data_IF_415266691523
#
_entry.id   IF_415266691523
#
_cell.length_a   1.000
_cell.length_b   1.000
_cell.length_c   1.000
_cell.angle_alpha   90.00
_cell.angle_beta   90.00
_cell.angle_gamma   90.00
#
_symmetry.space_group_name_H-M   'P 1'
#
loop_
_entity.id
_entity.type
_entity.pdbx_description
1 polymer ?
#
# COMPACT_ATOMS: atom_id res chain seq x y z
N UNK A 1 -1.28 58.96 14.14
CA UNK A 1 -1.00 59.56 15.07
C UNK A 1 -0.14 60.34 15.63
N UNK A 2 -0.23 61.15 16.50
CA UNK A 2 0.00 62.17 17.01
C UNK A 2 0.98 61.77 18.49
N UNK A 3 2.40 62.05 18.51
CA UNK A 3 2.93 61.38 19.72
C UNK A 3 3.75 63.14 20.44
N UNK A 4 3.60 62.81 21.69
CA UNK A 4 4.27 64.26 22.94
C UNK A 4 5.33 63.84 23.39
N UNK A 5 6.40 64.41 22.96
CA UNK A 5 7.80 63.91 23.30
C UNK A 5 8.36 64.12 24.85
N UNK A 6 7.71 65.19 25.09
CA UNK A 6 7.85 65.69 26.27
C UNK A 6 8.71 67.10 26.34
N UNK A 7 9.68 67.55 27.57
CA UNK A 7 10.70 68.64 27.57
C UNK A 7 11.77 67.56 26.58
N UNK A 8 12.46 68.21 25.82
CA UNK A 8 13.52 67.86 25.30
C UNK A 8 14.62 68.42 25.39
N UNK A 9 15.82 68.15 26.03
CA UNK A 9 16.91 69.50 27.01
C UNK A 9 17.50 68.98 25.73
N UNK A 10 18.88 70.37 25.65
CA UNK A 10 19.65 70.47 24.68
C UNK A 10 21.04 69.19 24.57
N UNK A 11 21.10 68.99 23.34
CA UNK A 11 21.72 68.12 23.19
C UNK A 11 21.12 66.45 23.24
N UNK A 12 20.22 66.50 23.80
CA UNK A 12 19.24 65.00 24.27
C UNK A 12 18.65 64.50 22.84
N UNK A 13 18.38 63.33 22.91
CA UNK A 13 17.82 62.77 22.01
C UNK A 13 17.00 61.44 22.34
N UNK A 14 15.38 61.94 22.19
CA UNK A 14 14.39 60.94 22.20
C UNK A 14 13.51 60.04 21.13
N UNK A 15 13.20 58.55 21.30
CA UNK A 15 13.37 57.78 20.28
C UNK A 15 11.87 57.50 20.51
N UNK A 16 11.15 57.46 19.16
CA UNK A 16 10.02 57.07 19.10
C UNK A 16 10.34 55.67 17.77
N UNK A 17 9.55 54.22 18.72
CA UNK A 17 9.71 53.38 17.99
C UNK A 17 8.25 53.02 17.23
N UNK A 18 8.14 53.17 16.17
CA UNK A 18 6.77 52.63 15.36
C UNK A 18 7.56 50.95 14.81
N UNK A 19 6.09 50.03 15.21
CA UNK A 19 6.35 48.42 14.85
C UNK A 19 5.34 47.83 13.71
N UNK A 20 5.98 47.43 12.53
CA UNK A 20 4.58 47.00 11.83
C UNK A 20 4.89 45.27 12.16
N UNK A 21 3.51 44.71 11.94
CA UNK A 21 3.41 43.27 11.71
C UNK A 21 2.92 43.13 10.17
N UNK A 22 3.72 42.95 9.07
CA UNK A 22 4.10 42.52 7.68
C UNK A 22 3.42 40.78 7.81
N UNK A 23 2.10 41.37 7.37
CA UNK A 23 1.04 39.76 6.86
C UNK A 23 1.75 38.63 5.40
N UNK A 24 1.16 37.93 5.85
CA UNK A 24 2.22 36.58 4.86
C UNK A 24 1.27 37.07 3.58
N UNK A 25 0.00 37.49 3.39
CA UNK A 25 -0.60 38.12 1.83
C UNK A 25 0.24 39.11 1.48
N UNK A 26 1.19 40.14 2.23
CA UNK A 26 1.38 41.67 1.51
C UNK A 26 1.81 41.79 0.26
N UNK A 27 1.34 42.54 -0.33
CA UNK A 27 2.35 42.63 -1.62
C UNK A 27 3.46 42.88 -1.60
N UNK A 28 4.38 42.34 -2.50
CA UNK A 28 5.90 42.77 -2.70
C UNK A 28 5.61 43.83 -3.68
N UNK A 29 7.13 44.60 -3.33
CA UNK A 29 6.99 45.70 -4.07
C UNK A 29 8.37 46.86 -3.31
N UNK A 30 8.83 47.73 -3.74
CA UNK A 30 10.10 48.54 -3.61
C UNK A 30 9.48 49.63 -2.83
N UNK A 31 10.29 49.93 -1.50
CA UNK A 31 9.29 51.18 -0.77
C UNK A 31 7.97 51.35 -0.41
N UNK A 32 7.50 50.14 -0.60
CA UNK A 32 5.76 49.98 -0.61
C UNK A 32 5.02 50.32 1.20
N UNK A 33 5.92 49.98 2.43
CA UNK A 33 5.67 50.28 3.58
C UNK A 33 6.53 51.66 3.80
N UNK A 34 6.11 52.38 3.80
CA UNK A 34 5.88 53.73 3.72
C UNK A 34 5.83 54.44 5.38
N UNK A 35 6.43 55.40 5.94
CA UNK A 35 6.39 56.13 7.05
C UNK A 35 6.95 57.66 7.01
N UNK A 36 6.09 58.57 7.62
CA UNK A 36 6.77 60.51 7.59
C UNK A 36 6.06 60.73 8.83
N UNK A 37 7.33 61.24 9.66
CA UNK A 37 7.40 61.79 10.34
C UNK A 37 7.40 63.45 10.68
N UNK A 38 6.91 63.83 11.47
CA UNK A 38 6.74 65.31 10.79
C UNK A 38 6.75 66.26 12.70
N UNK A 39 7.37 67.15 12.46
CA UNK A 39 7.20 67.73 13.81
C UNK A 39 6.05 69.47 13.70
N UNK A 40 4.81 68.72 14.58
CA UNK A 40 3.99 69.61 14.42
C UNK A 40 3.88 71.09 14.96
N UNK A 41 4.34 70.73 16.44
CA UNK A 41 4.35 71.83 17.40
C UNK A 41 5.18 71.80 18.23
N UNK A 42 6.22 73.34 18.42
CA UNK A 42 6.94 73.02 19.62
C UNK A 42 6.59 74.33 20.33
N UNK A 43 6.69 74.46 21.25
CA UNK A 43 6.40 75.85 22.21
C UNK A 43 7.64 76.93 22.20
N UNK A 44 8.92 76.20 21.72
CA UNK A 44 9.88 77.48 21.33
C UNK A 44 10.04 77.83 20.04
N UNK A 45 10.51 78.69 19.58
CA UNK A 45 10.62 79.08 18.01
C UNK A 45 11.70 78.27 17.67
N UNK A 46 11.64 77.18 16.61
CA UNK A 46 11.97 76.19 15.85
C UNK A 46 12.75 77.82 14.28
N UNK A 47 13.83 77.29 14.76
CA UNK A 47 14.58 78.45 13.97
C UNK A 47 15.67 77.55 13.14
N UNK A 48 14.95 76.30 12.62
CA UNK A 48 15.55 75.64 11.06
C UNK A 48 13.79 74.22 10.58
N UNK A 49 13.26 75.27 10.10
CA UNK A 49 12.00 74.11 10.45
C UNK A 49 12.02 73.39 9.11
N UNK A 50 13.38 73.39 8.53
CA UNK A 50 13.54 72.67 6.68
C UNK A 50 13.33 70.85 7.45
N UNK A 51 14.05 71.20 8.61
CA UNK A 51 14.38 69.56 9.29
C UNK A 51 13.35 69.12 10.00
N UNK A 52 11.99 68.98 9.93
CA UNK A 52 11.39 68.73 10.73
C UNK A 52 10.50 67.88 10.03
N UNK A 53 11.09 67.19 8.97
CA UNK A 53 10.35 66.07 8.16
C UNK A 53 11.39 65.15 7.63
N UNK A 54 10.90 63.97 7.85
CA UNK A 54 11.80 62.63 7.81
C UNK A 54 10.97 61.69 6.56
N UNK A 55 10.99 61.49 5.81
CA UNK A 55 10.55 60.02 5.44
C UNK A 55 11.14 58.96 5.62
N UNK A 56 10.39 58.07 5.65
CA UNK A 56 11.11 56.31 6.18
C UNK A 56 10.44 55.11 5.04
N UNK A 57 11.08 54.74 4.34
CA UNK A 57 10.36 53.77 3.62
C UNK A 57 11.44 52.02 3.55
N UNK A 58 10.45 51.52 3.20
CA UNK A 58 10.96 49.42 3.37
C UNK A 58 10.51 48.57 2.13
N UNK A 59 10.91 47.99 1.51
CA UNK A 59 10.23 47.03 0.54
C UNK A 59 9.31 45.81 1.01
N UNK A 60 8.57 44.94 0.28
CA UNK A 60 8.29 43.61 0.54
C UNK A 60 8.76 43.33 -0.33
N UNK A 61 9.69 41.75 0.34
CA UNK A 61 9.83 40.80 -1.17
C UNK A 61 8.90 39.37 -0.33
N UNK A 62 8.50 38.45 -0.92
CA UNK A 62 7.91 37.27 -0.71
C UNK A 62 8.98 36.39 -0.71
N UNK A 63 8.51 35.55 0.28
CA UNK A 63 9.42 34.50 0.60
C UNK A 63 8.56 32.85 0.71
N UNK A 64 8.79 31.99 0.08
CA UNK A 64 7.98 30.38 0.71
C UNK A 64 8.99 29.59 0.58
N UNK A 65 8.34 28.50 1.24
CA UNK A 65 9.41 27.32 1.88
C UNK A 65 8.33 26.18 1.07
N UNK A 66 8.60 25.64 -0.24
CA UNK A 66 7.71 24.33 -0.70
C UNK A 66 7.97 22.95 -0.42
N UNK A 67 7.60 22.49 0.27
CA UNK A 67 7.95 21.19 0.46
C UNK A 67 7.07 19.96 -0.46
N UNK A 68 7.58 19.38 -1.04
CA UNK A 68 7.22 18.07 -1.79
C UNK A 68 7.21 16.98 -1.35
N UNK A 69 6.61 16.09 -1.26
CA UNK A 69 6.43 14.71 -0.62
C UNK A 69 5.65 13.73 -1.50
N UNK A 70 6.12 13.11 -1.73
CA UNK A 70 5.44 11.56 -2.81
C UNK A 70 5.25 10.62 -1.86
N UNK A 71 4.06 10.09 -1.50
CA UNK A 71 4.40 8.20 -1.26
C UNK A 71 3.28 7.64 -1.82
N UNK A 72 3.31 6.09 -1.28
CA UNK A 72 2.74 5.16 -2.22
C UNK A 72 1.60 4.19 -1.15
N UNK A 73 0.59 4.26 -1.41
CA UNK A 73 -0.46 2.74 -0.93
C UNK A 73 0.70 1.61 -0.36
N UNK A 74 1.17 1.16 -1.29
CA UNK A 74 2.07 -0.24 -0.92
C UNK A 74 3.02 -0.21 -1.96
N UNK A 75 4.18 -1.13 -1.42
CA UNK A 75 5.44 -1.93 -2.23
C UNK A 75 5.49 -3.15 -1.59
N UNK A 76 5.34 -4.48 -1.91
CA UNK A 76 5.15 -4.33 -3.41
C UNK A 76 3.91 -3.99 -3.89
N UNK A 77 3.39 -3.73 -4.83
CA UNK A 77 2.18 -3.73 -5.53
C UNK A 77 1.96 -5.03 -6.09
N UNK A 78 1.07 -5.48 -6.10
CA UNK A 78 0.30 -7.19 -6.34
C UNK A 78 -0.48 -6.84 -7.81
N UNK A 79 0.31 -7.28 -9.02
CA UNK A 79 0.10 -7.12 -9.99
C UNK A 79 -1.98 -7.60 -10.60
N UNK A 80 -2.36 -7.32 -10.79
CA UNK A 80 -4.21 -7.69 -11.07
C UNK A 80 -4.75 -8.21 -9.67
N UNK A 81 -4.55 -7.83 -8.62
CA UNK A 81 -5.17 -8.06 -7.54
C UNK A 81 -5.71 -7.05 -7.12
N UNK A 82 -7.02 -6.90 -6.50
CA UNK A 82 -7.89 -5.89 -5.95
C UNK A 82 -8.88 -6.22 -5.03
N UNK A 83 -8.88 -5.53 -3.89
CA UNK A 83 -9.36 -6.24 -2.79
C UNK A 83 -11.21 -5.48 -2.99
N UNK A 84 -11.48 -4.47 -3.65
CA UNK A 84 -12.74 -4.32 -4.45
C UNK A 84 -13.07 -4.91 -5.68
N UNK A 85 -12.40 -5.53 -6.14
CA UNK A 85 -12.73 -6.64 -7.41
C UNK A 85 -12.95 -4.88 -8.32
N UNK A 86 -12.80 -3.54 -8.19
CA UNK A 86 -12.69 -2.53 -8.96
C UNK A 86 -11.11 -2.48 -9.61
N UNK A 87 -10.81 -1.78 -10.48
CA UNK A 87 -9.48 -1.43 -11.03
C UNK A 87 -9.34 0.00 -9.87
N UNK A 88 -7.84 -0.15 -9.59
CA UNK A 88 -7.54 1.21 -9.00
C UNK A 88 -6.42 0.01 -7.51
N UNK A 89 -5.77 -0.79 -7.97
CA UNK A 89 -4.39 -1.42 -7.00
C UNK A 89 -3.63 -0.58 -6.16
N UNK A 90 -2.56 0.31 -6.83
CA UNK A 90 -2.01 1.21 -6.07
C UNK A 90 -2.44 2.72 -6.14
N UNK A 91 -2.03 3.74 -5.13
CA UNK A 91 -2.30 4.87 -4.71
C UNK A 91 -1.05 5.84 -4.67
N UNK A 92 -0.32 6.89 -5.66
CA UNK A 92 0.74 7.55 -5.18
C UNK A 92 0.14 8.65 -4.71
N UNK A 93 0.27 9.45 -3.79
CA UNK A 93 -0.32 10.88 -2.84
C UNK A 93 0.94 11.93 -3.25
N UNK A 94 0.67 12.67 -3.59
CA UNK A 94 1.70 14.06 -3.83
C UNK A 94 1.18 15.04 -2.82
N UNK A 95 2.06 15.46 -1.92
CA UNK A 95 1.48 16.20 -1.04
C UNK A 95 2.55 17.60 -1.23
N UNK A 96 2.16 18.79 -1.42
CA UNK A 96 2.59 19.71 -0.81
C UNK A 96 2.46 20.96 0.14
N UNK A 97 3.46 21.64 0.65
CA UNK A 97 3.66 21.96 1.94
C UNK A 97 3.69 23.79 1.63
N UNK A 98 3.31 24.69 2.05
CA UNK A 98 4.06 26.18 2.43
C UNK A 98 4.91 26.06 3.88
N UNK A 99 5.83 25.65 4.28
CA UNK A 99 6.03 26.26 5.30
C UNK A 99 7.10 27.38 5.40
N UNK A 100 7.00 28.34 4.47
CA UNK A 100 7.21 29.85 4.44
C UNK A 100 6.95 30.92 5.29
N UNK A 101 7.20 31.89 5.31
CA UNK A 101 6.66 33.30 5.81
C UNK A 101 5.99 34.03 4.92
N UNK A 102 5.35 33.78 3.65
CA UNK A 102 4.48 33.92 2.90
C UNK A 102 3.33 33.16 2.24
N UNK A 103 2.23 33.56 2.03
CA UNK A 103 1.20 33.08 1.29
C UNK A 103 1.90 32.55 -0.52
N UNK A 104 1.84 31.55 -1.00
CA UNK A 104 2.32 31.07 -2.23
C UNK A 104 1.28 31.16 -3.36
N UNK A 105 1.38 31.54 -4.50
CA UNK A 105 0.35 31.96 -5.37
C UNK A 105 1.00 31.97 -6.74
N UNK A 106 0.00 31.12 -7.72
CA UNK A 106 0.59 30.86 -8.89
C UNK A 106 1.55 30.08 -9.28
N UNK A 107 1.59 28.91 -8.57
CA UNK A 107 2.61 27.88 -8.35
C UNK A 107 2.50 26.70 -9.64
N UNK A 108 3.62 26.43 -10.10
CA UNK A 108 3.51 25.42 -11.31
C UNK A 108 4.25 24.42 -10.83
N UNK A 109 3.67 23.20 -10.84
CA UNK A 109 4.12 22.15 -10.23
C UNK A 109 4.66 21.29 -11.91
N UNK A 110 5.98 20.63 -12.10
CA UNK A 110 6.00 19.29 -12.79
C UNK A 110 5.73 17.97 -12.48
N UNK A 111 4.82 17.30 -13.30
CA UNK A 111 4.26 16.08 -12.68
C UNK A 111 4.95 15.05 -14.02
N UNK A 112 5.39 14.32 -13.76
CA UNK A 112 5.85 12.80 -14.43
C UNK A 112 5.67 11.61 -14.08
N UNK A 113 5.31 10.88 -14.87
CA UNK A 113 4.95 9.56 -14.44
C UNK A 113 5.52 8.56 -15.62
N UNK A 114 6.13 7.51 -15.22
CA UNK A 114 6.78 6.23 -15.53
C UNK A 114 6.48 4.58 -15.05
N UNK A 115 5.72 4.13 -16.16
CA UNK A 115 4.93 2.89 -15.31
C UNK A 115 5.30 1.46 -17.12
N UNK A 116 5.45 0.66 -16.45
CA UNK A 116 5.54 -0.94 -17.05
C UNK A 116 4.01 -0.85 -17.75
N UNK A 117 4.53 -1.28 -19.20
CA UNK A 117 3.01 -2.03 -19.47
C UNK A 117 2.53 -2.69 -19.15
N UNK A 118 0.72 -2.53 -19.32
CA UNK A 118 0.16 -3.33 -18.11
C UNK A 118 -0.81 -2.39 -17.31
N UNK A 119 0.64 -1.21 -16.88
CA UNK A 119 -0.02 -0.20 -15.60
C UNK A 119 -0.43 1.16 -16.98
N UNK A 120 -1.43 1.60 -15.87
CA UNK A 120 -2.50 2.93 -16.41
C UNK A 120 -2.81 3.58 -15.18
N UNK A 121 -2.91 4.69 -15.40
CA UNK A 121 -3.41 6.30 -14.72
C UNK A 121 -5.32 5.90 -14.77
N UNK A 122 -5.74 5.88 -14.06
CA UNK A 122 -7.50 5.63 -13.69
C UNK A 122 -7.46 6.86 -13.84
N UNK A 123 -7.13 7.52 -12.14
CA UNK A 123 -7.69 9.04 -11.91
C UNK A 123 -6.54 9.88 -11.50
N UNK A 124 -6.54 11.35 -11.17
CA UNK A 124 -5.43 12.04 -10.59
C UNK A 124 -6.39 12.97 -9.71
N UNK A 125 -5.86 13.81 -8.78
CA UNK A 125 -6.74 14.80 -7.83
C UNK A 125 -8.28 13.87 -7.50
N UNK A 126 -8.99 14.96 -7.39
CA UNK A 126 -10.33 14.75 -6.23
C UNK A 126 -10.72 14.25 -7.91
N UNK A 127 -10.97 14.50 -8.95
CA UNK A 127 -11.82 14.18 -10.21
C UNK A 127 -11.09 12.99 -10.71
N UNK A 128 -11.98 12.28 -11.57
CA UNK A 128 -11.72 11.37 -12.74
C UNK A 128 -11.17 12.23 -13.76
N UNK A 129 -9.71 12.27 -13.85
CA UNK A 129 -8.94 13.19 -15.01
C UNK A 129 -7.97 12.80 -14.74
N UNK A 130 -7.12 13.05 -16.01
CA UNK A 130 -5.39 12.24 -16.94
C UNK A 130 -4.67 13.02 -15.71
N UNK A 131 -3.78 13.01 -15.29
CA UNK A 131 -2.43 13.48 -14.85
C UNK A 131 -2.13 14.47 -15.47
N UNK A 132 -1.53 15.82 -15.58
CA UNK A 132 -1.69 16.68 -16.09
C UNK A 132 0.26 16.59 -16.13
N UNK A 133 0.83 17.03 -16.79
CA UNK A 133 2.71 17.27 -16.85
C UNK A 133 2.53 18.39 -16.59
N UNK A 134 1.83 19.36 -16.24
CA UNK A 134 2.28 20.70 -15.56
C UNK A 134 0.86 21.00 -14.85
N UNK A 135 1.05 21.08 -13.11
CA UNK A 135 0.00 21.51 -12.40
C UNK A 135 -0.05 22.98 -11.82
N UNK A 136 -0.95 23.54 -11.67
CA UNK A 136 -1.09 25.14 -11.30
C UNK A 136 -1.88 25.20 -10.35
N UNK A 137 -1.16 25.56 -9.31
CA UNK A 137 -2.26 26.02 -8.01
C UNK A 137 -1.99 27.25 -7.80
N UNK A 138 -3.41 27.85 -7.69
CA UNK A 138 -3.77 29.50 -7.79
C UNK A 138 -3.19 29.93 -6.35
N UNK A 139 -3.61 29.19 -5.12
CA UNK A 139 -3.21 30.03 -4.08
C UNK A 139 -2.55 28.37 -2.98
N UNK A 140 -1.43 28.52 -2.31
CA UNK A 140 -1.23 27.92 -1.12
C UNK A 140 -1.18 29.21 0.10
N UNK A 141 -1.58 29.16 1.06
CA UNK A 141 -1.60 30.12 2.16
C UNK A 141 -0.13 29.72 3.12
N UNK A 142 0.20 30.28 3.78
CA UNK A 142 1.44 30.22 4.54
C UNK A 142 0.53 28.55 5.78
N UNK A 143 1.22 27.92 5.96
CA UNK A 143 1.21 26.51 6.82
C UNK A 143 -0.26 25.64 6.31
N UNK A 144 -0.22 26.13 4.96
CA UNK A 144 -1.37 25.20 4.35
C UNK A 144 -0.60 23.68 3.74
N UNK A 145 -1.32 22.76 3.31
CA UNK A 145 -1.26 21.95 2.68
C UNK A 145 -1.88 21.03 1.47
N UNK A 146 -1.84 21.04 0.02
CA UNK A 146 -2.47 20.62 -0.69
C UNK A 146 -2.22 19.06 -0.94
N UNK A 147 -3.07 17.68 -0.86
CA UNK A 147 -3.09 16.64 -1.92
C UNK A 147 -3.35 16.37 -2.83
N UNK A 148 -2.83 15.22 -3.97
CA UNK A 148 -3.31 14.96 -5.12
C UNK A 148 -2.68 13.38 -5.22
N UNK A 149 -3.93 12.86 -5.24
CA UNK A 149 -4.01 11.15 -5.57
C UNK A 149 -3.77 10.65 -6.80
N UNK A 150 -2.49 9.90 -7.30
CA UNK A 150 -2.17 9.45 -8.68
C UNK A 150 -3.17 7.73 -8.09
N UNK A 151 -4.31 7.28 -8.96
CA UNK A 151 -4.48 5.87 -8.86
C UNK A 151 -4.20 5.25 -10.12
N UNK A 152 -3.52 4.42 -9.76
CA UNK A 152 -3.18 3.51 -10.76
C UNK A 152 -3.87 2.15 -10.83
N UNK A 153 -4.05 1.29 -12.17
CA UNK A 153 -4.57 -0.06 -12.38
C UNK A 153 -3.58 -1.07 -12.37
N UNK A 154 -2.44 -1.51 -12.38
CA UNK A 154 -1.60 -2.33 -12.79
C UNK A 154 -2.47 -3.56 -13.08
N UNK A 155 -2.24 -4.28 -13.67
CA UNK A 155 -2.78 -5.48 -14.34
C UNK A 155 -2.25 -6.73 -14.23
N UNK A 156 -2.46 -7.86 -13.91
CA UNK A 156 -2.12 -9.07 -13.66
C UNK A 156 -1.20 -9.42 -14.92
N UNK A 157 -1.00 -8.61 -16.42
CA UNK A 157 -0.16 -8.61 -17.33
C UNK A 157 0.62 -7.86 -17.48
N UNK A 158 0.91 -6.84 -15.89
CA UNK A 158 1.95 -6.06 -15.99
C UNK A 158 3.71 -6.58 -15.51
N UNK A 159 4.78 -6.52 -16.07
CA UNK A 159 6.03 -7.48 -15.80
C UNK A 159 6.11 -6.65 -14.75
N UNK A 160 6.92 -8.15 -13.80
CA UNK A 160 7.79 -7.74 -12.68
C UNK A 160 8.77 -7.05 -12.98
N UNK A 161 8.94 -6.29 -11.88
CA UNK A 161 9.76 -4.90 -11.32
C UNK A 161 10.40 -4.65 -10.08
N UNK A 162 11.48 -4.07 -9.82
CA UNK A 162 12.15 -3.30 -8.63
C UNK A 162 11.62 -1.43 -9.09
N UNK A 163 11.23 -0.65 -8.48
CA UNK A 163 11.15 0.09 -8.82
C UNK A 163 10.75 0.44 -10.18
N UNK A 164 9.71 -0.11 -10.46
CA UNK A 164 9.11 0.57 -11.82
C UNK A 164 8.01 1.22 -12.35
N UNK A 165 7.22 1.77 -11.51
CA UNK A 165 6.51 2.80 -11.26
C UNK A 165 6.67 3.83 -10.69
N UNK A 166 7.24 5.01 -11.25
CA UNK A 166 7.74 5.95 -10.43
C UNK A 166 6.29 7.39 -10.88
N UNK A 167 6.20 8.16 -9.90
CA UNK A 167 5.63 9.31 -9.76
C UNK A 167 6.98 10.28 -9.03
N UNK A 168 6.99 11.43 -9.96
CA UNK A 168 7.79 12.49 -9.69
C UNK A 168 7.14 13.73 -9.39
N UNK A 169 7.17 14.59 -8.82
CA UNK A 169 6.94 15.90 -8.85
C UNK A 169 7.71 17.16 -8.41
N UNK A 170 8.27 18.10 -9.23
CA UNK A 170 8.81 19.33 -8.97
C UNK A 170 8.49 20.57 -9.34
N UNK A 171 8.81 21.57 -8.08
CA UNK A 171 8.47 22.87 -8.41
C UNK A 171 8.79 23.32 -9.65
N UNK A 172 8.20 23.70 -10.47
CA UNK A 172 8.43 24.15 -11.90
C UNK A 172 8.87 25.84 -11.77
N UNK A 173 7.99 26.37 -11.25
CA UNK A 173 7.96 27.78 -10.79
C UNK A 173 7.19 28.81 -9.86
N UNK A 174 7.12 29.27 -9.02
CA UNK A 174 7.37 30.47 -8.00
C UNK A 174 7.00 31.87 -8.56
N UNK A 175 6.38 32.88 -8.12
CA UNK A 175 6.57 34.31 -8.88
C UNK A 175 7.14 34.89 -7.48
N UNK A 176 7.72 34.49 -6.41
CA UNK A 176 8.60 35.09 -5.32
C UNK A 176 9.98 34.20 -5.50
N UNK A 177 10.65 34.46 -4.15
CA UNK A 177 11.93 33.28 -3.71
C UNK A 177 11.34 32.52 -3.14
N UNK A 178 12.19 31.47 -3.46
CA UNK A 178 12.01 30.29 -2.65
C UNK A 178 13.41 29.88 -1.93
N UNK A 179 12.74 29.93 -0.40
CA UNK A 179 13.68 29.33 0.40
C UNK A 179 13.65 28.08 0.77
N UNK A 180 14.99 27.24 0.69
CA UNK A 180 15.14 25.81 1.39
C UNK A 180 14.76 24.76 -0.01
N UNK A 181 15.25 25.46 -1.71
CA UNK A 181 14.92 25.09 -2.88
C UNK A 181 15.12 23.42 -2.41
N UNK A 182 16.45 23.01 -1.67
CA UNK A 182 16.29 21.33 -1.98
C UNK A 182 15.04 20.05 -1.23
N UNK A 183 14.06 21.10 -0.81
CA UNK A 183 12.33 20.18 -0.68
C UNK A 183 11.24 20.53 -1.71
N UNK A 184 11.67 21.06 -2.89
CA UNK A 184 10.92 21.72 -3.87
C UNK A 184 10.59 20.48 -4.74
N UNK A 185 10.96 19.18 -4.70
CA UNK A 185 10.92 18.00 -5.47
C UNK A 185 10.79 16.46 -5.03
N UNK A 186 10.30 15.78 -5.27
CA UNK A 186 10.63 14.50 -4.31
C UNK A 186 9.61 13.79 -5.70
N UNK A 187 10.25 12.27 -5.51
CA UNK A 187 9.48 10.85 -6.08
C UNK A 187 9.58 9.66 -5.62
N UNK A 188 8.73 9.07 -5.81
CA UNK A 188 8.50 7.58 -5.35
C UNK A 188 8.28 6.84 -6.40
N UNK A 189 8.99 5.28 -6.05
CA UNK A 189 9.12 4.15 -7.09
C UNK A 189 8.09 2.79 -6.36
N UNK A 190 7.68 2.36 -6.95
CA UNK A 190 6.47 1.15 -6.55
C UNK A 190 7.25 0.10 -7.12
N UNK A 191 7.51 -1.02 -6.35
CA UNK A 191 7.78 -2.33 -7.12
C UNK A 191 6.71 -2.71 -7.37
N UNK A 192 6.90 -4.21 -8.54
CA UNK A 192 5.62 -4.77 -9.39
C UNK A 192 5.51 -6.69 -8.85
N UNK A 193 5.16 -7.12 -8.01
CA UNK A 193 4.96 -8.89 -8.00
C UNK A 193 3.95 -9.23 -8.97
N UNK A 194 4.17 -9.99 -10.34
CA UNK A 194 3.34 -10.32 -11.21
C UNK A 194 3.11 -11.60 -11.42
N UNK A 195 1.94 -12.25 -11.35
CA UNK A 195 1.77 -13.56 -12.21
C UNK A 195 2.38 -14.21 -13.32
N UNK A 196 2.16 -13.05 -13.66
CA UNK A 196 3.52 -13.59 -15.06
C UNK A 196 4.75 -13.80 -15.06
N UNK A 197 5.24 -13.48 -14.07
CA UNK A 197 6.31 -13.86 -13.92
C UNK A 197 6.38 -15.08 -12.52
N UNK A 198 5.91 -15.76 -12.50
CA UNK A 198 5.37 -17.36 -12.03
C UNK A 198 5.28 -18.54 -12.95
N UNK A 199 6.19 -19.62 -12.34
CA UNK A 199 6.10 -20.57 -13.73
C UNK A 199 5.01 -22.11 -12.28
N UNK A 200 4.38 -22.37 -13.53
CA UNK A 200 3.36 -23.55 -12.66
C UNK A 200 3.48 -25.11 -13.67
N UNK A 201 3.59 -25.68 -12.90
CA UNK A 201 3.32 -26.93 -14.11
C UNK A 201 2.52 -27.90 -12.90
N UNK A 202 2.10 -29.55 -13.44
CA UNK A 202 1.44 -30.04 -12.89
C UNK A 202 2.28 -31.74 -13.37
N UNK A 203 2.55 -32.32 -12.15
CA UNK A 203 2.58 -33.82 -12.86
C UNK A 203 1.73 -34.45 -13.32
N UNK A 204 2.10 -35.63 -13.54
CA UNK A 204 1.03 -36.53 -14.27
C UNK A 204 -0.16 -36.66 -12.85
N UNK A 205 -1.34 -36.63 -13.47
CA UNK A 205 -2.25 -37.27 -12.31
C UNK A 205 -2.03 -39.20 -12.23
N UNK A 206 -2.47 -38.86 -10.80
CA UNK A 206 -2.56 -40.44 -10.20
C UNK A 206 -3.46 -40.93 -9.24
N UNK A 207 -4.42 -42.18 -9.53
CA UNK A 207 -4.89 -42.35 -8.59
C UNK A 207 -4.85 -43.08 -7.07
N UNK A 208 -5.51 -42.38 -6.15
CA UNK A 208 -4.46 -42.74 -4.56
C UNK A 208 -5.93 -43.61 -4.19
N UNK A 209 -5.86 -45.30 -4.21
CA UNK A 209 -6.26 -46.08 -4.05
C UNK A 209 -7.16 -46.18 -2.44
N UNK A 210 -6.73 -45.66 -1.63
CA UNK A 210 -7.21 -45.57 -0.26
C UNK A 210 -8.02 -44.39 -0.17
N UNK A 211 -8.22 -42.94 -0.70
CA UNK A 211 -9.01 -42.29 -0.79
C UNK A 211 -9.87 -42.35 -2.02
N UNK A 212 -9.60 -43.24 -2.94
CA UNK A 212 -10.55 -43.07 -4.34
C UNK A 212 -10.61 -41.75 -5.01
N UNK A 213 -9.48 -40.91 -4.07
CA UNK A 213 -8.90 -39.35 -5.33
C UNK A 213 -7.76 -39.71 -6.16
N UNK A 214 -8.04 -38.76 -7.47
CA UNK A 214 -6.91 -38.48 -8.21
C UNK A 214 -5.81 -37.11 -7.33
N UNK A 215 -4.57 -37.68 -7.73
CA UNK A 215 -3.91 -36.56 -6.54
C UNK A 215 -2.84 -36.21 -7.67
N UNK A 216 -2.68 -34.81 -8.17
CA UNK A 216 -1.21 -34.31 -8.40
C UNK A 216 -0.55 -33.32 -7.92
N UNK A 217 0.69 -33.61 -8.31
CA UNK A 217 1.52 -32.57 -7.68
C UNK A 217 1.53 -31.30 -8.32
N UNK A 218 0.81 -30.08 -8.46
CA UNK A 218 1.57 -28.72 -8.57
C UNK A 218 2.83 -28.05 -8.26
N UNK A 219 4.26 -27.66 -8.78
CA UNK A 219 5.08 -26.98 -8.34
C UNK A 219 4.83 -25.93 -9.31
N UNK A 220 5.21 -24.74 -8.23
CA UNK A 220 5.01 -23.30 -8.43
C UNK A 220 6.43 -22.65 -8.39
N UNK A 221 7.19 -21.86 -8.89
CA UNK A 221 8.08 -21.63 -8.98
C UNK A 221 8.28 -19.73 -8.99
N UNK A 222 8.56 -18.86 -7.81
CA UNK A 222 8.58 -17.75 -8.07
C UNK A 222 9.93 -16.88 -8.41
N UNK A 223 9.50 -16.46 -9.61
CA UNK A 223 10.79 -16.06 -10.58
C UNK A 223 10.80 -14.60 -10.90
N UNK A 224 9.78 -13.96 -10.00
CA UNK A 224 9.64 -12.44 -9.12
C UNK A 224 11.36 -11.81 -8.73
N UNK A 225 11.26 -11.00 -9.18
CA UNK A 225 12.31 -10.58 -8.24
C UNK A 225 12.47 -10.23 -6.65
N UNK A 226 11.20 -10.18 -6.03
CA UNK A 226 10.89 -10.19 -4.85
C UNK A 226 9.91 -11.45 -4.55
N UNK A 227 9.24 -11.07 -3.24
CA UNK A 227 8.88 -12.04 -2.47
C UNK A 227 7.04 -11.84 -2.78
N UNK A 228 6.54 -13.23 -2.94
CA UNK A 228 5.43 -13.11 -2.92
C UNK A 228 4.19 -13.66 -1.65
N UNK A 229 3.79 -12.56 -1.16
CA UNK A 229 3.60 -13.20 0.09
C UNK A 229 2.20 -13.50 -0.04
N UNK A 230 1.43 -13.99 -0.81
CA UNK A 230 0.31 -15.03 -0.87
C UNK A 230 -0.04 -14.92 -2.27
N UNK A 231 -0.56 -16.29 -2.61
CA UNK A 231 -1.37 -16.84 -4.41
C UNK A 231 -2.39 -17.65 -4.24
N UNK A 232 -3.80 -17.58 -4.67
CA UNK A 232 -4.32 -18.08 -5.63
C UNK A 232 -3.27 -19.15 -7.08
N UNK A 233 -3.57 -20.27 -6.39
CA UNK A 233 -3.46 -21.15 -7.77
C UNK A 233 -5.46 -21.73 -8.27
N UNK A 234 -5.46 -21.11 -9.01
CA UNK A 234 -6.77 -21.51 -9.79
C UNK A 234 -6.66 -22.64 -10.93
N UNK A 235 -7.41 -23.46 -10.77
CA UNK A 235 -7.43 -24.93 -11.47
C UNK A 235 -8.77 -25.27 -12.10
N UNK A 236 -8.67 -24.22 -13.77
CA UNK A 236 -9.47 -24.78 -14.94
C UNK A 236 -9.85 -25.75 -15.71
N UNK A 237 -10.33 -25.96 -16.67
CA UNK A 237 -9.76 -27.25 -17.76
C UNK A 237 -10.67 -28.22 -17.52
N UNK A 238 -11.33 -28.48 -16.07
CA UNK A 238 -11.85 -29.73 -15.28
C UNK A 238 -13.25 -30.09 -16.28
N UNK A 239 -13.34 -31.51 -16.77
CA UNK A 239 -14.37 -32.11 -17.17
C UNK A 239 -15.56 -31.85 -15.83
N UNK A 240 -16.61 -31.71 -16.64
CA UNK A 240 -18.17 -31.53 -15.80
C UNK A 240 -18.25 -32.72 -14.80
N UNK A 241 -17.22 -34.11 -14.75
CA UNK A 241 -17.86 -35.15 -13.95
C UNK A 241 -16.60 -34.86 -12.89
N UNK A 242 -15.63 -33.73 -13.05
CA UNK A 242 -14.35 -33.71 -12.51
C UNK A 242 -14.77 -32.38 -11.64
N UNK A 243 -14.22 -32.67 -9.85
CA UNK A 243 -14.38 -31.39 -9.13
C UNK A 243 -12.92 -31.69 -8.37
N UNK A 244 -12.59 -30.59 -8.20
CA UNK A 244 -11.59 -30.37 -6.98
C UNK A 244 -11.93 -30.23 -6.10
N UNK A 245 -11.23 -31.21 -5.34
CA UNK A 245 -11.99 -31.63 -3.89
C UNK A 245 -11.88 -31.53 -2.93
N UNK A 246 -10.22 -30.63 -2.70
CA UNK A 246 -9.67 -30.14 -2.08
C UNK A 246 -9.97 -28.04 -2.02
N UNK A 247 -10.70 -27.86 -2.82
CA UNK A 247 -10.70 -26.48 -3.27
C UNK A 247 -11.02 -25.66 -2.23
N UNK A 248 -10.11 -24.55 -1.98
CA UNK A 248 -10.27 -23.63 -0.74
C UNK A 248 -11.68 -22.33 -1.24
N UNK A 249 -12.04 -22.67 -2.48
CA UNK A 249 -13.03 -21.17 -2.70
C UNK A 249 -12.86 -21.11 -4.10
N UNK A 250 -13.77 -20.13 -4.68
CA UNK A 250 -13.53 -19.78 -6.23
C UNK A 250 -13.01 -18.58 -6.51
N UNK A 251 -12.46 -18.63 -7.37
CA UNK A 251 -12.47 -16.61 -8.13
C UNK A 251 -12.73 -17.21 -9.39
N UNK A 252 -14.30 -15.90 -9.74
CA UNK A 252 -14.61 -15.80 -10.91
C UNK A 252 -15.57 -17.07 -11.51
N UNK A 253 -15.88 -18.14 -10.63
CA UNK A 253 -16.39 -19.66 -10.59
C UNK A 253 -14.94 -20.84 -10.71
N UNK A 254 -14.54 -20.38 -10.69
CA UNK A 254 -13.02 -21.48 -11.01
C UNK A 254 -12.26 -21.90 -9.41
N UNK A 255 -12.41 -22.90 -9.23
CA UNK A 255 -12.27 -23.17 -7.95
C UNK A 255 -10.53 -22.85 -7.73
N UNK A 256 -10.08 -23.02 -6.71
CA UNK A 256 -8.77 -22.48 -6.23
C UNK A 256 -8.42 -23.07 -5.13
N UNK A 257 -6.40 -23.23 -4.87
CA UNK A 257 -5.60 -23.65 -3.88
C UNK A 257 -4.99 -22.47 -3.70
N UNK A 258 -5.54 -22.17 -1.99
CA UNK A 258 -4.67 -20.90 -0.80
C UNK A 258 -3.39 -21.60 -0.65
N UNK A 259 -1.92 -20.72 -1.34
CA UNK A 259 -1.02 -20.80 -0.98
C UNK A 259 -0.82 -19.66 0.10
N UNK A 260 -1.07 -19.36 1.46
CA UNK A 260 -1.57 -17.91 1.99
C UNK A 260 -0.27 -17.91 3.06
N UNK A 261 1.26 -18.06 2.61
CA UNK A 261 2.71 -18.10 3.01
C UNK A 261 3.81 -17.24 1.95
N UNK A 262 4.25 -16.40 2.48
CA UNK A 262 5.78 -15.93 1.71
C UNK A 262 6.16 -17.06 1.03
N UNK A 263 6.21 -16.70 -0.86
CA UNK A 263 7.46 -17.87 -1.23
C UNK A 263 8.52 -16.70 -1.63
N UNK A 264 9.79 -17.15 -1.59
CA UNK A 264 10.55 -16.49 -1.71
C UNK A 264 11.08 -16.18 -3.03
N UNK A 265 11.80 -14.93 -3.67
CA UNK A 265 12.52 -15.12 -4.84
C UNK A 265 13.64 -16.20 -5.52
N UNK A 266 12.76 -16.86 -6.59
CA UNK A 266 13.65 -17.80 -6.94
C UNK A 266 13.27 -19.53 -6.69
N UNK A 267 12.29 -18.83 -5.18
CA UNK A 267 12.01 -20.52 -4.70
C UNK A 267 10.59 -21.28 -5.34
N UNK A 268 10.65 -22.62 -5.19
CA UNK A 268 9.77 -23.24 -5.56
C UNK A 268 8.90 -23.94 -4.29
N UNK A 269 7.63 -23.90 -4.05
CA UNK A 269 6.71 -25.17 -3.66
C UNK A 269 5.90 -25.95 -4.36
N UNK A 270 5.37 -27.16 -3.52
CA UNK A 270 5.27 -28.23 -3.88
C UNK A 270 3.53 -28.34 -3.54
N UNK A 271 2.43 -27.99 -4.01
CA UNK A 271 0.92 -27.96 -4.05
C UNK A 271 0.44 -29.43 -4.55
N UNK A 272 -0.39 -29.83 -3.38
CA UNK A 272 -1.10 -31.13 -4.07
C UNK A 272 -2.58 -30.72 -3.95
N UNK A 273 -2.79 -30.65 -5.65
CA UNK A 273 -4.56 -30.89 -5.55
C UNK A 273 -5.12 -32.49 -5.90
N UNK A 274 -6.37 -32.53 -5.46
CA UNK A 274 -6.98 -33.98 -4.88
C UNK A 274 -8.38 -33.40 -5.71
N UNK A 275 -8.47 -34.70 -6.92
CA UNK A 275 -9.71 -34.36 -7.93
C UNK A 275 -10.43 -34.92 -7.34
N UNK A 276 -12.17 -35.54 -7.42
CA UNK A 276 -12.77 -35.98 -7.93
C UNK A 276 -13.42 -36.77 -9.06
N UNK A 277 -13.31 -37.63 -9.17
CA UNK A 277 -14.11 -37.81 -10.82
C UNK A 277 -14.72 -39.04 -10.69
N UNK A 278 -16.01 -38.94 -11.17
CA UNK A 278 -16.94 -40.05 -10.88
C UNK A 278 -16.57 -41.28 -11.91
N UNK A 279 -16.05 -40.85 -12.87
CA UNK A 279 -15.52 -42.37 -13.23
C UNK A 279 -14.13 -42.76 -12.99
N UNK A 280 -13.47 -42.17 -12.19
CA UNK A 280 -12.38 -42.10 -11.83
C UNK A 280 -11.19 -42.49 -12.75
N UNK A 281 -11.08 -42.11 -13.73
CA UNK A 281 -10.46 -42.38 -15.07
C UNK A 281 -9.12 -41.64 -15.06
N UNK A 282 -8.96 -40.70 -14.55
CA UNK A 282 -7.73 -40.07 -14.58
C UNK A 282 -7.41 -39.53 -16.57
N UNK A 283 -8.28 -39.31 -16.52
CA UNK A 283 -7.62 -38.96 -18.44
C UNK A 283 -7.46 -37.38 -18.55
N UNK A 284 -7.82 -36.54 -17.75
CA UNK A 284 -7.96 -35.38 -18.34
C UNK A 284 -6.51 -34.09 -17.83
N UNK A 285 -6.63 -33.23 -18.21
CA UNK A 285 -5.69 -31.92 -18.05
C UNK A 285 -6.28 -30.75 -17.41
N UNK A 286 -5.77 -30.07 -16.32
CA UNK A 286 -5.90 -29.16 -15.48
C UNK A 286 -5.47 -27.80 -15.76
N UNK A 287 -6.29 -26.92 -15.98
CA UNK A 287 -5.68 -25.94 -16.38
C UNK A 287 -4.68 -24.78 -15.11
N UNK A 288 -3.82 -24.46 -14.61
CA UNK A 288 -3.24 -23.70 -13.90
C UNK A 288 -3.20 -21.69 -14.10
N UNK A 289 -3.70 -21.29 -13.36
CA UNK A 289 -3.24 -19.72 -13.20
C UNK A 289 -2.90 -19.50 -11.91
N UNK A 290 -2.14 -18.10 -11.79
CA UNK A 290 -1.87 -17.78 -10.57
C UNK A 290 -2.39 -16.30 -10.03
N UNK A 291 -3.69 -16.15 -9.20
CA UNK A 291 -4.30 -15.03 -8.68
C UNK A 291 -3.29 -14.68 -7.40
N UNK A 292 -2.68 -13.59 -7.57
CA UNK A 292 -1.89 -12.72 -6.18
C UNK A 292 -2.53 -12.71 -4.94
N UNK A 293 -2.56 -12.31 -4.33
CA UNK A 293 -3.32 -12.11 -3.23
C UNK A 293 -2.50 -11.02 -1.35
N UNK A 294 -3.09 -10.72 -0.91
CA UNK A 294 -2.72 -10.30 0.56
C UNK A 294 -2.73 -11.66 1.36
N UNK A 295 -2.14 -11.83 2.52
CA UNK A 295 -2.21 -13.10 2.93
C UNK A 295 -3.63 -12.88 4.12
N UNK A 296 -4.39 -14.00 4.21
CA UNK A 296 -5.75 -13.86 4.93
C UNK A 296 -5.14 -13.88 6.27
N UNK A 297 -6.11 -13.35 7.09
CA UNK A 297 -5.42 -12.95 8.25
C UNK A 297 -6.41 -14.11 9.21
N UNK A 298 -5.31 -14.53 10.09
CA UNK A 298 -5.16 -15.60 11.19
C UNK A 298 -6.67 -15.04 12.18
N UNK A 299 -7.35 -15.44 12.52
CA UNK A 299 -8.62 -15.51 13.73
C UNK A 299 -8.05 -16.41 14.80
N UNK A 300 -7.83 -15.90 15.82
CA UNK A 300 -7.64 -16.79 16.89
C UNK A 300 -8.74 -16.87 17.89
N UNK A 301 -8.76 -18.69 18.15
CA UNK A 301 -9.58 -19.12 19.05
C UNK A 301 -10.54 -18.96 20.04
N UNK A 302 -11.61 -19.79 19.65
CA UNK A 302 -12.48 -20.42 20.70
C UNK A 302 -11.20 -21.52 20.92
N UNK A 303 -11.70 -22.22 22.11
CA UNK A 303 -11.18 -23.60 22.54
C UNK A 303 -10.77 -24.51 21.45
N UNK A 304 -10.26 -25.46 21.66
CA UNK A 304 -9.37 -26.19 20.71
C UNK A 304 -10.81 -27.98 21.46
N UNK A 305 -10.48 -28.73 19.97
CA UNK A 305 -10.83 -29.95 20.18
C UNK A 305 -9.88 -31.51 20.58
N UNK A 306 -10.06 -31.93 21.63
CA UNK A 306 -9.01 -32.85 21.50
C UNK A 306 -9.06 -33.68 20.33
N UNK A 307 -7.70 -34.20 19.96
CA UNK A 307 -7.33 -35.27 18.91
C UNK A 307 -7.34 -36.36 19.29
N UNK A 308 -8.35 -37.18 18.82
CA UNK A 308 -8.56 -38.92 19.26
C UNK A 308 -7.23 -39.91 18.53
N UNK A 309 -6.67 -39.30 17.72
CA UNK A 309 -5.55 -40.07 16.60
C UNK A 309 -4.52 -38.85 16.04
N UNK A 310 -3.66 -39.34 16.35
CA UNK A 310 -2.01 -38.53 15.22
C UNK A 310 -1.21 -39.29 14.72
N UNK A 311 -1.56 -40.07 13.49
CA UNK A 311 -0.39 -41.00 13.11
C UNK A 311 0.09 -40.29 11.97
N UNK A 312 1.55 -41.00 11.72
CA UNK A 312 2.21 -40.82 10.77
C UNK A 312 1.51 -41.69 9.55
N UNK A 313 1.88 -41.67 7.93
CA UNK A 313 0.88 -42.49 7.24
C UNK A 313 2.04 -43.18 6.99
N UNK A 314 2.54 -44.13 5.74
CA UNK A 314 3.70 -44.68 5.55
C UNK A 314 4.53 -43.31 4.14
N UNK A 315 3.67 -43.09 3.28
CA UNK A 315 4.35 -41.60 2.66
C UNK A 315 4.98 -40.56 3.89
N UNK A 316 4.32 -40.30 4.66
CA UNK A 316 5.14 -39.88 6.09
C UNK A 316 4.29 -38.64 5.94
N UNK A 317 2.94 -38.66 5.35
CA UNK A 317 1.67 -37.77 5.46
C UNK A 317 1.41 -37.63 7.16
N UNK A 318 0.80 -36.91 7.97
CA UNK A 318 0.00 -36.61 9.19
C UNK A 318 -1.27 -37.26 9.13
N UNK A 319 -2.21 -38.15 9.36
CA UNK A 319 -3.08 -38.55 9.50
C UNK A 319 -3.59 -38.06 10.93
N UNK A 320 -4.93 -36.86 10.79
CA UNK A 320 -5.47 -36.43 12.08
C UNK A 320 -6.57 -37.23 12.41
N UNK A 321 -7.42 -37.53 13.24
CA UNK A 321 -8.26 -37.75 13.84
C UNK A 321 -9.07 -37.53 14.91
N UNK A 322 -10.45 -36.61 14.84
CA UNK A 322 -10.97 -36.29 15.70
C UNK A 322 -12.91 -36.78 15.45
N UNK A 323 -13.49 -36.54 17.26
CA UNK A 323 -14.53 -36.85 17.26
C UNK A 323 -15.46 -35.17 16.59
N UNK A 324 -16.35 -35.24 16.14
CA UNK A 324 -16.89 -34.58 14.89
C UNK A 324 -18.54 -34.64 14.82
N UNK A 325 -19.36 -33.34 14.66
CA UNK A 325 -20.75 -33.62 13.93
C UNK A 325 -21.02 -32.97 12.99
N UNK A 326 -21.90 -34.02 12.25
CA UNK A 326 -21.92 -33.96 10.77
C UNK A 326 -22.51 -32.30 10.45
N UNK A 327 -22.30 -31.87 9.58
CA UNK A 327 -22.60 -30.36 9.12
C UNK A 327 -22.10 -29.22 9.49
N UNK A 328 -21.28 -29.87 10.61
CA UNK A 328 -20.17 -29.07 11.56
C UNK A 328 -19.07 -27.99 10.81
N UNK A 329 -18.45 -26.80 10.86
CA UNK A 329 -17.25 -26.58 10.38
C UNK A 329 -16.17 -26.28 11.51
N UNK A 330 -15.29 -26.66 10.78
CA UNK A 330 -13.68 -27.35 11.85
C UNK A 330 -12.78 -26.49 11.38
N UNK A 331 -11.86 -25.77 11.67
CA UNK A 331 -10.63 -25.43 11.19
C UNK A 331 -9.64 -25.61 12.15
N UNK A 332 -8.73 -26.33 11.32
CA UNK A 332 -7.51 -26.96 11.36
C UNK A 332 -6.34 -26.12 11.66
N UNK A 333 -5.56 -25.96 12.85
CA UNK A 333 -4.18 -25.12 12.77
C UNK A 333 -3.51 -26.41 12.68
N UNK A 334 -2.18 -25.57 12.81
CA UNK A 334 -0.74 -26.40 12.74
C UNK A 334 0.37 -25.30 13.31
N UNK A 335 1.16 -25.70 13.61
CA UNK A 335 2.08 -24.91 14.24
C UNK A 335 3.60 -25.65 14.57
N UNK A 336 5.16 -25.01 14.48
CA UNK A 336 6.21 -25.40 14.42
C UNK A 336 6.73 -24.90 15.65
N UNK A 337 6.59 -24.30 16.64
CA UNK A 337 6.80 -24.20 17.72
C UNK A 337 6.06 -24.06 18.73
N UNK A 338 4.59 -24.80 18.75
CA UNK A 338 3.41 -24.65 19.45
C UNK A 338 2.60 -23.54 20.33
N UNK A 339 3.40 -22.17 19.58
CA UNK A 339 3.26 -20.40 19.87
C UNK A 339 2.13 -19.81 19.01
N UNK A 340 2.62 -19.90 17.45
CA UNK A 340 2.35 -19.45 16.36
C UNK A 340 1.60 -20.25 15.63
N UNK A 341 0.25 -20.45 15.98
CA UNK A 341 -0.63 -21.10 15.03
C UNK A 341 -1.09 -20.86 13.93
N UNK A 342 -1.26 -21.49 12.46
CA UNK A 342 -1.53 -21.01 11.40
C UNK A 342 -3.07 -21.72 10.79
N UNK A 343 -3.87 -21.56 10.88
CA UNK A 343 -5.06 -21.88 10.14
C UNK A 343 -4.75 -22.33 8.92
N UNK A 344 -5.21 -24.01 8.54
CA UNK A 344 -5.58 -24.63 7.56
C UNK A 344 -6.82 -23.90 6.78
N UNK A 345 -6.69 -23.87 5.16
CA UNK A 345 -7.72 -23.05 4.44
C UNK A 345 -8.26 -24.47 3.38
N UNK A 346 -8.87 -24.85 3.46
CA UNK A 346 -10.73 -24.43 3.75
C UNK A 346 -10.83 -24.79 5.42
N UNK A 347 -11.83 -24.53 5.91
CA UNK A 347 -12.29 -25.08 6.97
C UNK A 347 -12.65 -26.56 6.33
N UNK A 348 -13.13 -27.65 7.10
CA UNK A 348 -13.75 -28.95 6.90
C UNK A 348 -14.82 -28.93 7.70
N UNK A 349 -15.54 -29.52 6.52
CA UNK A 349 -16.94 -29.30 6.64
C UNK A 349 -17.20 -31.64 7.12
N UNK A 350 -17.71 -31.82 8.49
CA UNK A 350 -17.85 -32.67 8.99
C UNK A 350 -18.46 -33.60 8.21
N UNK A 351 -18.19 -34.48 7.72
CA UNK A 351 -19.47 -35.46 6.85
C UNK A 351 -19.52 -36.82 7.28
N UNK A 352 -19.25 -37.06 9.16
CA UNK A 352 -19.36 -38.04 9.61
C UNK A 352 -19.04 -37.76 10.84
N UNK A 353 -19.31 -38.38 12.48
CA UNK A 353 -19.36 -38.74 13.73
C UNK A 353 -17.74 -38.32 13.99
N UNK A 354 -16.78 -38.65 13.03
CA UNK A 354 -15.39 -39.05 13.30
C UNK A 354 -15.13 -38.64 11.67
N UNK A 355 -14.19 -37.21 11.97
CA UNK A 355 -13.41 -36.64 10.51
C UNK A 355 -12.02 -37.01 10.55
N UNK A 356 -11.49 -37.68 9.70
CA UNK A 356 -10.45 -37.66 9.15
C UNK A 356 -9.73 -36.82 8.44
N UNK A 357 -8.00 -36.40 8.85
CA UNK A 357 -7.69 -35.31 7.84
C UNK A 357 -6.47 -35.96 7.71
N UNK A 358 -5.91 -35.30 6.96
CA UNK A 358 -4.31 -36.04 5.81
C UNK A 358 -3.37 -34.42 6.19
N UNK A 359 -2.66 -34.50 6.56
CA UNK A 359 -1.70 -33.34 6.19
C UNK A 359 -0.54 -34.02 5.42
N UNK A 360 -0.24 -33.43 4.23
CA UNK A 360 -0.02 -33.95 3.19
C UNK A 360 1.04 -32.55 2.52
N UNK A 361 1.19 -31.87 3.51
CA UNK A 361 1.92 -30.43 3.05
C UNK A 361 1.00 -29.41 2.20
N UNK A 362 1.71 -28.38 1.64
CA UNK A 362 0.87 -27.42 0.72
C UNK A 362 0.17 -28.05 -0.18
N UNK A 363 -0.99 -27.32 -0.67
CA UNK A 363 -1.42 -26.19 0.47
C UNK A 363 -1.95 -25.85 1.86
N UNK A 364 -2.23 -27.06 2.02
CA UNK A 364 -2.77 -27.30 3.12
C UNK A 364 -2.16 -26.54 4.89
N UNK A 365 -1.05 -26.91 4.81
CA UNK A 365 0.06 -26.48 5.71
C UNK A 365 1.15 -25.86 4.70
N UNK A 366 1.88 -25.02 5.41
CA UNK A 366 3.51 -24.21 5.25
C UNK A 366 4.51 -25.43 3.92
N UNK A 367 4.54 -26.65 4.21
CA UNK A 367 5.39 -27.57 4.17
C UNK A 367 4.86 -29.06 4.68
N UNK A 368 5.66 -29.98 3.80
CA UNK A 368 5.30 -31.69 3.91
C UNK A 368 5.77 -31.65 5.79
N UNK A 369 4.68 -32.58 6.71
CA UNK A 369 4.92 -32.28 7.70
C UNK A 369 6.79 -33.00 8.13
N UNK A 370 7.58 -34.07 7.26
CA UNK A 370 8.54 -34.73 7.37
C UNK A 370 9.35 -34.00 6.83
N UNK A 371 9.65 -32.39 6.36
CA UNK A 371 10.17 -31.30 6.43
C UNK A 371 10.76 -30.52 7.46
N UNK A 372 10.20 -30.71 8.39
CA UNK A 372 9.90 -29.97 9.75
C UNK A 372 10.58 -30.69 10.82
N UNK A 373 11.26 -29.93 12.04
CA UNK A 373 11.18 -30.95 13.08
C UNK A 373 10.51 -31.02 14.01
N UNK A 374 9.60 -29.96 14.52
CA UNK A 374 8.25 -30.32 15.12
C UNK A 374 7.13 -29.82 14.17
N UNK A 375 6.40 -30.69 14.47
CA UNK A 375 4.24 -30.63 13.71
C UNK A 375 3.48 -30.57 14.66
N UNK A 376 2.96 -29.00 15.53
CA UNK A 376 1.94 -29.81 16.10
C UNK A 376 0.33 -29.42 16.14
N UNK A 377 -0.08 -29.87 15.95
CA UNK A 377 -1.89 -29.90 15.51
C UNK A 377 -3.10 -29.38 16.68
N UNK A 378 -3.80 -28.95 16.43
CA UNK A 378 -5.41 -28.45 17.32
C UNK A 378 -6.45 -28.59 16.42
N UNK A 379 -7.13 -28.70 16.75
CA UNK A 379 -8.69 -28.87 15.65
C UNK A 379 -9.46 -27.46 16.53
N UNK A 380 -9.94 -26.76 16.00
CA UNK A 380 -11.48 -25.68 16.59
C UNK A 380 -12.92 -25.96 15.81
N UNK A 381 -13.85 -26.03 16.92
CA UNK A 381 -14.91 -25.50 15.97
C UNK A 381 -15.15 -24.17 15.92
N UNK A 382 -15.76 -24.09 14.54
CA UNK A 382 -15.99 -22.40 13.83
C UNK A 382 -17.61 -22.41 14.90
N UNK A 383 -17.59 -21.63 15.50
CA UNK A 383 -18.46 -20.87 16.27
C UNK A 383 -19.90 -20.61 14.82
N UNK A 384 -21.02 -21.16 15.30
CA UNK A 384 -21.87 -20.92 14.16
C UNK A 384 -22.35 -18.94 13.27
#
# INVERSE_FOLDING_TARGET
MIWNVGDLSVGSTSLVRLRFTVGPSTEAGIDVITNLASVISAQQTDVNPQNNVVPSSTSVEREADITIGVVESRDPVLAGYSESGTPGNLSHVITLSNNGPSDAGNLALQLESISPPGTTIVSFGPGDASLPPVLSIENLPRGESITYGVLYDVSSTAPAGIDTIVTSAALLSFGGTIINPENDADSEATSVVSPGSVTIGGSAITLDLQTALLKQTITVTNNNPLEIPAFRVLIGGLPGDVTLHNAQGASGGVPFLLYNQPLAAGESIELTAEYFQVTASGGFQAEFQIELVDPAGVAFSTAGIELNRVASLPNKDKLLEFVSVVGEIYTIQYSEDGENWINVIPDVIAGANVTQWVDNGAPKTSSHPSTTENRFYRVVRKAP
#
